data_IF_560739572139
#
_entry.id   IF_560739572139
#
_cell.length_a   1.000
_cell.length_b   1.000
_cell.length_c   1.000
_cell.angle_alpha   90.00
_cell.angle_beta   90.00
_cell.angle_gamma   90.00
#
_symmetry.space_group_name_H-M   'P 1'
#
loop_
_entity.id
_entity.type
_entity.pdbx_description
1 polymer ?
#
# COMPACT_ATOMS: atom_id res chain seq x y z
N UNK A 1 -9.47 18.28 0.37
CA UNK A 1 -8.21 17.13 0.86
C UNK A 1 -8.68 16.11 0.39
N UNK A 2 -9.37 15.30 0.13
CA UNK A 2 -9.28 13.92 -0.53
C UNK A 2 -9.32 13.79 -2.08
N UNK A 3 -9.87 15.23 -2.49
CA UNK A 3 -9.96 15.34 -4.10
C UNK A 3 -8.60 15.64 -4.39
N UNK A 4 -7.71 16.09 -3.30
CA UNK A 4 -6.52 16.32 -3.82
C UNK A 4 -5.25 14.74 -3.49
N UNK A 5 -5.97 14.11 -2.90
CA UNK A 5 -5.21 12.98 -2.68
C UNK A 5 -5.34 12.07 -4.28
N UNK A 6 -6.92 12.31 -4.63
CA UNK A 6 -6.89 11.24 -6.01
C UNK A 6 -6.45 12.07 -7.33
N UNK A 7 -6.03 13.18 -7.37
CA UNK A 7 -5.39 14.02 -7.94
C UNK A 7 -3.17 13.71 -8.09
N UNK A 8 -3.15 13.76 -7.03
CA UNK A 8 -1.67 13.15 -6.84
C UNK A 8 -1.63 11.87 -7.38
N UNK A 9 -2.49 10.88 -6.62
CA UNK A 9 -2.33 9.64 -6.95
C UNK A 9 -2.69 9.90 -8.74
N UNK A 10 -3.36 9.97 -9.42
CA UNK A 10 -3.47 10.21 -10.54
C UNK A 10 -2.12 10.43 -11.28
N UNK A 11 -1.45 11.53 -10.97
CA UNK A 11 -0.37 12.37 -11.28
C UNK A 11 1.47 10.92 -11.16
N UNK A 12 1.23 10.28 -9.90
CA UNK A 12 1.76 9.40 -9.81
C UNK A 12 1.67 7.96 -10.41
N UNK A 13 0.49 7.63 -11.26
CA UNK A 13 -0.02 6.59 -11.54
C UNK A 13 -0.04 5.40 -11.10
N UNK A 14 -0.95 5.93 -9.81
CA UNK A 14 -1.21 4.87 -8.69
C UNK A 14 -2.10 3.81 -9.56
N UNK A 15 -1.40 2.26 -9.29
CA UNK A 15 -2.14 1.31 -9.38
C UNK A 15 -3.48 0.73 -8.45
N UNK A 16 -3.57 1.56 -7.46
CA UNK A 16 -4.83 1.80 -6.69
C UNK A 16 -4.78 3.11 -6.59
N UNK A 17 -6.24 3.88 -6.88
CA UNK A 17 -6.94 5.08 -6.77
C UNK A 17 -8.17 5.17 -6.27
N UNK A 18 -8.45 6.25 -6.11
CA UNK A 18 -10.05 6.66 -5.80
C UNK A 18 -10.50 7.09 -7.24
N UNK A 19 -11.64 7.21 -7.27
CA UNK A 19 -12.45 7.03 -8.39
C UNK A 19 -12.99 8.99 -8.07
N UNK A 20 -12.36 9.78 -8.54
CA UNK A 20 -12.58 11.15 -8.09
C UNK A 20 -13.97 11.80 -8.46
N UNK A 21 -14.90 11.19 -9.15
CA UNK A 21 -16.63 11.19 -9.64
C UNK A 21 -17.02 10.60 -8.43
N UNK A 22 -16.63 9.63 -8.50
CA UNK A 22 -17.52 8.84 -6.56
C UNK A 22 -17.03 9.59 -5.16
N UNK A 23 -16.01 10.48 -5.58
CA UNK A 23 -15.53 11.24 -4.36
C UNK A 23 -16.09 12.80 -4.23
N UNK A 24 -16.19 13.04 -5.43
CA UNK A 24 -17.30 14.19 -5.18
C UNK A 24 -18.65 14.02 -5.73
N UNK A 25 -19.83 13.01 -5.77
CA UNK A 25 -20.99 12.74 -5.37
C UNK A 25 -20.92 12.77 -3.88
N UNK A 26 -20.19 12.03 -2.86
CA UNK A 26 -20.06 11.66 -1.88
C UNK A 26 -20.48 12.60 -0.49
N UNK A 27 -22.03 12.21 0.29
CA UNK A 27 -22.02 13.33 1.77
C UNK A 27 -21.55 12.46 2.05
N UNK A 28 -20.34 13.49 2.78
CA UNK A 28 -19.46 13.74 4.18
C UNK A 28 -20.13 13.86 5.19
N UNK A 29 -21.57 13.96 5.36
CA UNK A 29 -22.16 14.34 6.52
C UNK A 29 -22.48 12.98 8.26
N UNK A 30 -23.02 13.64 9.44
CA UNK A 30 -22.45 12.68 10.46
C UNK A 30 -23.09 11.46 10.63
N UNK A 31 -22.82 10.60 10.65
CA UNK A 31 -23.54 9.70 10.63
C UNK A 31 -23.09 8.49 9.64
N UNK A 32 -23.98 7.75 8.95
CA UNK A 32 -23.80 6.83 7.96
C UNK A 32 -22.78 7.10 6.89
N UNK A 33 -22.76 8.58 6.55
CA UNK A 33 -22.24 9.45 5.47
C UNK A 33 -20.44 9.18 5.56
N UNK A 34 -20.34 9.88 6.59
CA UNK A 34 -18.92 9.99 7.40
C UNK A 34 -18.61 8.14 7.24
N UNK A 35 -19.66 7.41 8.07
CA UNK A 35 -18.57 5.90 8.46
C UNK A 35 -18.34 5.19 6.61
N UNK A 36 -19.43 5.20 6.09
CA UNK A 36 -18.78 4.83 4.77
C UNK A 36 -18.03 5.36 4.19
N UNK A 37 -17.57 6.48 4.52
CA UNK A 37 -16.08 6.98 3.94
C UNK A 37 -14.88 6.26 4.39
N UNK A 38 -15.04 6.12 5.97
CA UNK A 38 -13.66 5.52 6.92
C UNK A 38 -13.92 4.35 5.78
N UNK A 39 -14.91 3.31 5.64
CA UNK A 39 -14.66 1.97 5.39
C UNK A 39 -14.16 1.98 3.77
N UNK A 40 -14.51 2.93 3.39
CA UNK A 40 -14.12 3.25 1.78
C UNK A 40 -12.23 3.74 2.03
N UNK A 41 -11.77 4.24 2.91
CA UNK A 41 -10.60 4.50 2.81
C UNK A 41 -9.78 3.56 3.46
N UNK A 42 -9.97 2.36 4.52
CA UNK A 42 -9.82 1.35 4.78
C UNK A 42 -9.63 0.16 3.66
N UNK A 43 -10.99 0.12 2.99
CA UNK A 43 -10.66 -0.74 1.39
C UNK A 43 -9.74 -0.07 1.04
N UNK A 44 -9.61 1.02 0.74
CA UNK A 44 -8.13 1.61 0.15
C UNK A 44 -7.11 1.67 0.48
N UNK A 45 -6.54 1.26 1.66
CA UNK A 45 -5.47 1.29 2.31
C UNK A 45 -5.24 -0.38 1.99
N UNK A 46 -6.13 -1.27 2.26
CA UNK A 46 -6.35 -2.63 2.25
C UNK A 46 -6.00 -3.41 0.97
N UNK A 47 -6.43 -2.60 -0.07
CA UNK A 47 -5.93 -3.16 -1.42
C UNK A 47 -4.86 -2.93 -1.91
N UNK A 48 -3.64 -1.40 -1.12
CA UNK A 48 -2.42 -1.08 -1.51
C UNK A 48 -1.82 -2.26 -0.70
N UNK A 49 -1.86 -2.85 0.61
CA UNK A 49 -1.72 -3.40 1.27
C UNK A 49 -1.24 -5.29 0.61
N UNK A 50 -2.29 -5.17 -0.14
CA UNK A 50 -2.70 -6.85 -1.17
C UNK A 50 -1.74 -6.55 -2.01
N UNK A 51 -1.76 -5.53 -2.90
CA UNK A 51 -1.05 -4.91 -4.20
C UNK A 51 0.71 -4.99 -3.71
N UNK A 52 0.84 -4.91 -2.50
CA UNK A 52 2.28 -4.55 -2.60
C UNK A 52 2.56 -6.34 -2.07
N UNK A 53 1.80 -6.69 -1.35
CA UNK A 53 2.45 -8.66 -1.16
C UNK A 53 1.91 -9.35 -2.72
N UNK A 54 1.24 -9.03 -3.16
CA UNK A 54 0.80 -9.51 -5.11
C UNK A 54 2.31 -9.78 -5.53
N UNK A 55 3.03 -8.50 -5.32
CA UNK A 55 3.94 -8.00 -6.35
C UNK A 55 5.41 -8.45 -5.64
N UNK A 56 5.33 -8.82 -4.61
CA UNK A 56 6.57 -9.59 -3.62
C UNK A 56 6.36 -10.93 -3.96
N UNK A 57 5.38 -11.55 -4.25
CA UNK A 57 5.19 -13.01 -4.46
C UNK A 57 5.37 -13.55 -5.36
N UNK A 58 5.42 -12.40 -6.38
CA UNK A 58 5.23 -12.60 -7.97
C UNK A 58 6.99 -12.57 -8.10
N UNK A 59 8.27 -11.59 -7.22
CA UNK A 59 9.50 -11.05 -7.49
C UNK A 59 9.91 -12.19 -6.60
N UNK A 60 9.68 -12.57 -5.48
CA UNK A 60 9.93 -13.94 -4.79
C UNK A 60 9.81 -15.18 -5.85
N UNK A 61 8.53 -15.68 -6.58
CA UNK A 61 8.61 -16.44 -7.38
C UNK A 61 9.84 -16.49 -8.44
N UNK A 62 9.93 -15.06 -9.19
CA UNK A 62 10.86 -15.11 -10.21
C UNK A 62 12.02 -15.58 -9.91
N UNK A 63 12.68 -15.06 -8.45
CA UNK A 63 13.78 -15.45 -7.78
C UNK A 63 14.21 -16.46 -7.67
N UNK A 64 12.96 -17.55 -7.37
CA UNK A 64 13.28 -18.65 -7.00
C UNK A 64 13.36 -20.02 -8.74
N UNK A 65 12.60 -19.24 -9.57
CA UNK A 65 12.44 -19.24 -10.86
C UNK A 65 14.04 -19.74 -11.43
N UNK A 66 14.70 -18.55 -11.55
CA UNK A 66 15.71 -18.56 -12.25
C UNK A 66 17.15 -18.77 -11.39
N UNK A 67 16.63 -19.10 -10.44
CA UNK A 67 18.16 -19.76 -9.58
C UNK A 67 17.69 -21.39 -9.84
N UNK A 68 16.46 -21.86 -9.47
CA UNK A 68 16.21 -23.23 -9.97
C UNK A 68 17.12 -23.43 -11.37
N UNK A 69 16.40 -22.78 -12.97
CA UNK A 69 16.96 -22.83 -13.92
C UNK A 69 18.62 -22.50 -14.01
N UNK A 70 19.35 -21.69 -12.69
CA UNK A 70 20.78 -22.17 -12.92
C UNK A 70 21.42 -23.19 -12.50
N UNK A 71 20.43 -23.82 -11.89
CA UNK A 71 21.35 -24.91 -11.00
C UNK A 71 20.32 -26.24 -12.03
N UNK A 72 19.72 -26.02 -13.41
CA UNK A 72 19.47 -26.87 -13.84
C UNK A 72 18.60 -28.10 -13.17
N UNK A 73 17.93 -27.34 -12.46
CA UNK A 73 16.67 -28.33 -11.34
C UNK A 73 15.47 -28.27 -12.40
N UNK A 74 14.54 -28.90 -12.23
CA UNK A 74 13.32 -28.96 -12.32
C UNK A 74 12.33 -28.01 -11.94
N UNK A 75 11.70 -27.21 -12.34
CA UNK A 75 10.88 -26.19 -11.59
C UNK A 75 9.79 -26.68 -11.09
N UNK A 76 9.40 -27.21 -10.13
CA UNK A 76 8.17 -27.97 -9.24
C UNK A 76 6.74 -26.64 -9.99
N UNK A 77 6.14 -26.80 -10.14
CA UNK A 77 4.78 -26.12 -10.19
C UNK A 77 3.98 -25.48 -8.36
N UNK A 78 4.85 -26.17 -7.24
CA UNK A 78 5.00 -26.13 -6.24
C UNK A 78 6.17 -26.03 -5.26
N UNK A 79 6.39 -25.17 -4.85
CA UNK A 79 8.00 -25.49 -4.39
C UNK A 79 7.81 -25.06 -2.45
N UNK A 80 7.76 -25.55 -1.98
CA UNK A 80 8.00 -25.62 -0.49
C UNK A 80 9.00 -25.20 0.06
N UNK A 81 9.10 -23.90 1.17
CA UNK A 81 10.07 -22.89 1.74
C UNK A 81 11.45 -24.51 1.84
N UNK A 82 10.92 -25.18 2.79
CA UNK A 82 11.94 -26.58 3.50
C UNK A 82 12.70 -26.74 1.99
N UNK A 83 12.08 -27.07 0.83
CA UNK A 83 12.71 -28.18 0.00
C UNK A 83 13.60 -27.00 -1.06
N UNK A 84 13.79 -25.43 -0.52
CA UNK A 84 14.84 -24.91 -1.31
C UNK A 84 16.57 -25.23 -0.87
N UNK A 85 17.88 -24.73 -1.30
CA UNK A 85 18.53 -24.69 -0.71
C UNK A 85 19.03 -23.58 0.40
N UNK A 86 19.53 -24.35 1.80
CA UNK A 86 19.66 -22.96 2.34
C UNK A 86 20.58 -21.98 2.36
N UNK A 87 20.60 -21.52 1.06
CA UNK A 87 21.20 -19.76 0.64
C UNK A 87 20.02 -19.10 0.32
N UNK A 88 18.76 -19.64 -0.86
CA UNK A 88 17.89 -19.61 -0.80
C UNK A 88 16.36 -19.43 0.05
N UNK A 89 16.51 -20.56 1.23
CA UNK A 89 15.96 -20.64 2.33
C UNK A 89 16.08 -18.80 2.91
N UNK A 90 17.41 -18.97 3.11
CA UNK A 90 18.44 -17.41 3.86
C UNK A 90 17.56 -16.01 2.98
N UNK A 91 17.47 -16.74 1.57
CA UNK A 91 17.15 -15.09 0.76
C UNK A 91 15.50 -15.01 0.75
N UNK A 92 14.93 -16.02 1.25
CA UNK A 92 13.62 -15.96 0.95
C UNK A 92 13.30 -15.25 2.66
N UNK A 93 13.76 -15.70 3.46
CA UNK A 93 13.49 -14.86 4.90
C UNK A 93 13.82 -13.37 4.95
N UNK A 94 14.81 -13.23 4.12
CA UNK A 94 15.35 -11.58 4.29
C UNK A 94 14.32 -11.10 3.59
N UNK A 95 14.25 -11.39 2.20
CA UNK A 95 12.72 -10.84 1.05
C UNK A 95 11.56 -10.61 2.17
N UNK A 96 11.10 -11.76 2.87
CA UNK A 96 9.60 -11.74 4.18
C UNK A 96 10.30 -10.70 5.37
N UNK A 97 11.15 -10.60 5.16
CA UNK A 97 11.63 -9.54 6.26
C UNK A 97 11.35 -7.80 5.93
N UNK A 98 12.02 -7.70 4.61
CA UNK A 98 11.43 -6.94 3.99
C UNK A 98 10.11 -6.55 3.33
N UNK A 99 9.30 -7.47 3.20
CA UNK A 99 7.68 -7.06 2.80
C UNK A 99 7.36 -6.41 4.13
N UNK A 100 7.58 -7.50 5.27
CA UNK A 100 7.01 -6.85 6.64
C UNK A 100 7.11 -5.12 6.77
N UNK A 101 8.60 -5.09 6.50
CA UNK A 101 8.66 -3.76 6.85
C UNK A 101 8.16 -2.70 5.82
N UNK A 102 7.68 -3.22 4.55
CA UNK A 102 7.30 -2.58 3.80
C UNK A 102 5.51 -2.17 4.21
N UNK A 103 4.85 -3.45 4.63
CA UNK A 103 3.70 -3.46 4.96
C UNK A 103 3.04 -3.01 5.87
N UNK A 104 4.17 -2.74 7.11
CA UNK A 104 3.90 -2.47 8.53
C UNK A 104 3.29 -1.06 8.70
N UNK A 105 3.82 -0.15 7.74
CA UNK A 105 3.45 1.45 7.62
C UNK A 105 1.93 1.08 7.59
N UNK A 106 1.52 0.47 6.61
CA UNK A 106 0.20 0.24 5.64
C UNK A 106 -0.52 -0.29 7.02
N UNK A 107 -0.41 -0.97 7.25
CA UNK A 107 -1.16 -1.72 8.41
C UNK A 107 -1.75 -0.72 9.72
N UNK A 108 -0.26 0.06 10.07
CA UNK A 108 -0.11 1.04 11.12
C UNK A 108 -1.50 2.39 11.01
N UNK A 109 -0.99 2.83 9.81
CA UNK A 109 -2.25 3.34 9.19
C UNK A 109 -3.72 3.10 8.89
N UNK A 110 -3.88 1.92 8.80
CA UNK A 110 -5.39 1.11 9.05
C UNK A 110 -6.09 1.27 9.81
N UNK A 111 -4.96 0.84 11.35
CA UNK A 111 -5.89 -0.04 12.52
C UNK A 111 -5.14 0.76 13.73
N UNK A 112 -4.45 1.91 13.81
CA UNK A 112 -4.81 2.77 15.11
C UNK A 112 -5.42 3.85 14.92
N UNK A 113 -5.08 5.11 13.84
CA UNK A 113 -6.09 5.99 13.35
C UNK A 113 -7.83 5.48 14.02
N UNK A 114 -7.96 4.56 12.92
CA UNK A 114 -9.64 3.91 13.03
C UNK A 114 -9.84 3.45 14.52
N UNK A 115 -9.03 3.30 15.37
CA UNK A 115 -9.32 2.95 16.24
C UNK A 115 -9.36 3.98 18.07
N UNK A 116 -8.43 5.18 17.34
CA UNK A 116 -8.77 6.75 17.47
C UNK A 116 -10.30 7.13 17.14
N UNK A 117 -10.83 6.90 16.02
CA UNK A 117 -12.28 7.36 15.37
C UNK A 117 -13.39 6.84 15.81
N UNK A 118 -13.08 5.41 16.35
CA UNK A 118 -14.26 4.68 16.91
C UNK A 118 -14.40 5.13 18.02
N UNK A 119 -13.12 5.48 18.89
CA UNK A 119 -13.21 5.57 19.91
C UNK A 119 -13.47 7.15 21.08
N UNK A 120 -13.35 8.31 19.78
CA UNK A 120 -13.99 9.56 19.83
C UNK A 120 -15.01 9.76 20.32
N UNK A 121 -15.67 10.53 21.60
CA UNK A 121 -16.65 11.06 21.67
C UNK A 121 -17.56 12.17 20.99
N UNK A 122 -17.02 12.61 19.59
CA UNK A 122 -17.55 13.61 18.70
C UNK A 122 -17.16 13.48 17.38
N UNK A 123 -18.26 14.03 16.64
CA UNK A 123 -18.04 14.39 16.06
C UNK A 123 -16.69 14.68 14.77
N UNK A 124 -16.99 16.24 15.50
CA UNK A 124 -16.02 17.15 14.92
C UNK A 124 -14.20 16.39 15.61
N UNK A 125 -14.14 15.56 16.49
CA UNK A 125 -13.03 14.70 16.18
C UNK A 125 -12.40 13.98 15.90
N UNK A 126 -13.60 13.51 15.56
CA UNK A 126 -13.30 12.43 13.94
C UNK A 126 -13.27 12.89 13.04
N UNK A 127 -13.54 13.81 12.75
CA UNK A 127 -12.88 14.68 11.39
C UNK A 127 -12.22 15.23 11.31
N UNK A 128 -11.38 15.61 12.72
CA UNK A 128 -10.12 16.25 12.55
C UNK A 128 -8.67 14.77 12.44
N UNK A 129 -9.20 13.47 12.94
CA UNK A 129 -8.24 12.86 13.25
C UNK A 129 -8.29 12.08 11.93
N UNK A 130 -9.49 11.75 11.01
CA UNK A 130 -9.93 11.46 9.63
C UNK A 130 -9.02 12.96 8.65
N UNK A 131 -9.10 13.73 8.71
CA UNK A 131 -8.53 15.25 8.37
C UNK A 131 -6.91 14.72 8.32
N UNK A 132 -6.26 14.18 9.91
CA UNK A 132 -4.93 13.55 9.35
C UNK A 132 -4.49 12.30 9.06
N UNK A 133 -5.14 11.60 8.67
CA UNK A 133 -5.23 10.48 8.15
C UNK A 133 -5.47 10.98 6.46
N UNK A 134 -5.44 11.74 5.89
CA UNK A 134 -6.16 12.18 4.64
C UNK A 134 -4.61 13.10 4.12
N UNK A 135 -4.26 13.99 5.29
CA UNK A 135 -3.14 14.52 4.73
C UNK A 135 -1.61 14.08 5.01
N UNK A 136 -1.38 12.61 6.32
CA UNK A 136 -0.49 11.62 6.06
C UNK A 136 -0.51 11.24 4.59
N UNK A 137 -1.55 10.99 4.39
CA UNK A 137 -1.58 10.17 3.06
C UNK A 137 -1.48 11.17 1.61
N UNK A 138 -1.83 12.31 2.02
CA UNK A 138 -0.83 13.27 0.63
C UNK A 138 0.34 13.47 0.67
N UNK A 139 0.93 13.53 1.90
CA UNK A 139 2.25 14.17 2.17
C UNK A 139 3.41 12.95 1.39
N UNK A 140 2.62 11.64 1.62
CA UNK A 140 3.32 10.57 1.32
C UNK A 140 3.51 10.17 -0.17
N UNK A 141 2.19 10.97 -1.07
CA UNK A 141 2.30 11.10 -2.50
C UNK A 141 2.76 11.98 -2.86
N UNK A 142 3.10 13.52 -1.82
CA UNK A 142 3.83 14.35 -2.31
C UNK A 142 5.49 14.33 -2.56
N UNK A 143 5.75 13.41 -1.49
CA UNK A 143 7.14 13.07 -1.50
C UNK A 143 7.55 11.94 -2.62
N UNK A 144 6.62 10.97 -3.12
CA UNK A 144 6.62 10.07 -4.06
C UNK A 144 6.86 10.59 -5.17
N UNK A 145 6.03 11.26 -5.80
CA UNK A 145 5.74 12.49 -7.16
C UNK A 145 7.33 12.94 -7.13
N UNK A 146 7.49 13.71 -5.75
CA UNK A 146 8.86 14.53 -5.78
C UNK A 146 10.74 13.29 -6.00
N UNK A 147 10.32 12.28 -5.49
CA UNK A 147 11.05 11.16 -6.13
C UNK A 147 11.51 10.97 -7.80
N UNK A 148 10.08 10.69 -7.86
CA UNK A 148 10.16 10.81 -9.36
C UNK A 148 10.79 11.72 -10.40
N UNK A 149 10.22 12.92 -10.02
CA UNK A 149 10.54 13.71 -10.67
C UNK A 149 12.60 14.00 -10.54
N UNK A 150 13.21 13.81 -9.78
CA UNK A 150 14.22 13.64 -9.64
C UNK A 150 15.27 12.45 -10.42
N UNK A 151 14.45 11.24 -10.40
CA UNK A 151 15.41 10.23 -11.00
C UNK A 151 14.52 10.36 -12.57
N UNK A 152 14.07 11.06 -12.95
CA UNK A 152 13.70 11.34 -14.36
C UNK A 152 14.51 12.62 -15.19
N UNK A 153 15.11 13.13 -13.92
CA UNK A 153 15.79 14.17 -14.20
C UNK A 153 17.45 13.45 -14.45
N UNK A 154 17.75 12.64 -13.80
CA UNK A 154 19.15 12.02 -13.62
C UNK A 154 18.94 10.73 -15.00
N UNK A 155 18.24 10.68 -15.74
CA UNK A 155 17.75 9.80 -17.07
C UNK A 155 17.94 10.40 -18.02
N UNK A 156 17.70 11.48 -18.04
CA UNK A 156 17.84 12.39 -19.03
C UNK A 156 19.35 13.65 -19.16
N UNK A 157 20.21 13.16 -18.24
CA UNK A 157 21.89 13.71 -18.29
C UNK A 157 22.29 12.80 -18.82
#
# INVERSE_FOLDING_TARGET
EVLKVAELQAAVKAEIRFDEEVLRQRNLTRGAGFWSFVTTWQGYLGKRAELRKKEFESDLSKEIIDFLREEKADVPRQVSLSELPEQMQRRVVALQGQLQEDIEPLVKAQTGPVQELVQSDSHRERLVLFKGMVEAEKKRLEARLALQSVFDKEQDE
#
